data_IF_287378497259
#
_entry.id   IF_287378497259
#
_cell.length_a   1.000
_cell.length_b   1.000
_cell.length_c   1.000
_cell.angle_alpha   90.00
_cell.angle_beta   90.00
_cell.angle_gamma   90.00
#
_symmetry.space_group_name_H-M   'P 1'
#
loop_
_entity.id
_entity.type
_entity.pdbx_description
1 polymer ?
#
# COMPACT_ATOMS: atom_id res chain seq x y z
N UNK A 1 2.51 8.06 9.86
CA UNK A 1 3.06 7.79 8.81
C UNK A 1 4.12 8.12 8.06
N UNK A 2 5.36 7.28 8.31
CA UNK A 2 6.36 8.00 7.56
C UNK A 2 6.32 8.04 5.73
N UNK A 3 6.92 8.91 5.21
CA UNK A 3 6.59 8.42 3.89
C UNK A 3 6.45 7.93 2.61
N UNK A 4 7.22 7.15 2.81
CA UNK A 4 7.43 6.02 1.98
C UNK A 4 5.49 4.87 2.44
N UNK A 5 5.60 5.21 3.32
CA UNK A 5 4.07 4.51 4.08
C UNK A 5 2.77 5.27 3.53
N UNK A 6 2.96 6.41 3.45
CA UNK A 6 2.04 7.30 2.88
C UNK A 6 2.00 7.10 1.29
N UNK A 7 3.17 7.40 0.34
CA UNK A 7 3.42 7.01 -0.72
C UNK A 7 2.63 5.71 -1.35
N UNK A 8 3.20 4.75 -0.47
CA UNK A 8 2.16 3.49 -0.69
C UNK A 8 0.99 3.03 -0.81
N UNK A 9 0.61 3.44 0.12
CA UNK A 9 -1.43 3.94 0.70
C UNK A 9 -1.30 4.64 -0.91
N UNK A 10 -1.66 5.76 -1.15
CA UNK A 10 -1.55 6.95 -2.13
C UNK A 10 -1.43 6.07 -3.19
N UNK A 11 -1.04 5.12 -4.01
CA UNK A 11 -0.64 4.00 -5.03
C UNK A 11 -1.62 2.85 -4.81
N UNK A 12 -2.22 2.97 -3.72
CA UNK A 12 -3.33 1.86 -3.70
C UNK A 12 -4.33 1.94 -4.42
N UNK A 13 -5.75 1.45 -4.50
CA UNK A 13 -6.94 1.46 -5.35
C UNK A 13 -7.94 2.04 -4.41
N UNK A 14 -8.64 3.02 -5.13
CA UNK A 14 -9.95 3.28 -3.92
C UNK A 14 -10.91 2.45 -4.16
N UNK A 15 -11.98 2.76 -3.22
CA UNK A 15 -12.98 1.86 -3.35
C UNK A 15 -14.14 2.80 -3.61
N UNK A 16 -14.98 1.80 -4.51
CA UNK A 16 -16.17 2.88 -4.73
C UNK A 16 -16.91 2.93 -3.18
N UNK A 17 -17.54 3.97 -2.59
CA UNK A 17 -18.58 3.89 -1.80
C UNK A 17 -17.50 3.76 -0.48
N UNK A 18 -16.15 3.62 -0.25
CA UNK A 18 -15.35 3.75 0.90
C UNK A 18 -14.51 5.04 1.16
N UNK A 19 -14.59 5.61 2.06
CA UNK A 19 -13.54 6.41 2.47
C UNK A 19 -11.68 6.13 2.05
N UNK A 20 -11.14 6.99 1.09
CA UNK A 20 -10.26 6.46 0.67
C UNK A 20 -9.09 6.66 1.76
N UNK A 21 -9.12 7.40 2.74
CA UNK A 21 -7.99 7.13 3.83
C UNK A 21 -8.32 6.35 4.76
N UNK A 22 -9.24 5.46 4.83
CA UNK A 22 -9.79 4.30 5.46
C UNK A 22 -9.30 2.80 5.00
N UNK A 23 -9.88 2.52 4.26
CA UNK A 23 -9.99 1.92 2.98
C UNK A 23 -9.52 1.82 1.58
N UNK A 24 -8.83 0.89 0.77
CA UNK A 24 -8.44 0.76 0.06
C UNK A 24 -8.06 -0.74 -0.71
N UNK A 25 -8.14 -1.28 -1.73
CA UNK A 25 -7.49 -1.95 -2.27
C UNK A 25 -5.59 -1.65 -2.68
N UNK A 26 -5.10 -3.01 -2.27
CA UNK A 26 -3.90 -3.27 -2.52
C UNK A 26 -3.96 -4.11 -4.26
N UNK A 27 -3.08 -3.90 -4.90
CA UNK A 27 -2.39 -4.02 -6.13
C UNK A 27 -2.94 -6.03 -6.87
N UNK A 28 -3.50 -6.65 -5.64
CA UNK A 28 -3.90 -7.98 -5.89
C UNK A 28 -5.35 -7.97 -5.62
N UNK A 29 -6.27 -6.95 -5.38
CA UNK A 29 -7.52 -6.61 -4.94
C UNK A 29 -7.75 -7.33 -3.63
N UNK A 30 -6.90 -7.14 -2.61
CA UNK A 30 -7.30 -7.71 -0.81
C UNK A 30 -7.61 -5.98 -0.45
N UNK A 31 -8.90 -5.96 0.72
CA UNK A 31 -9.31 -4.64 0.80
C UNK A 31 -7.99 -4.61 2.15
N UNK A 32 -7.46 -3.74 2.19
CA UNK A 32 -6.55 -2.94 3.32
C UNK A 32 -6.98 -1.97 4.31
N UNK A 33 -6.53 -2.15 5.07
CA UNK A 33 -7.18 -0.78 6.32
C UNK A 33 -5.96 -0.11 6.66
N UNK A 34 -6.53 1.10 6.43
CA UNK A 34 -4.90 2.19 6.75
C UNK A 34 -3.84 2.00 8.09
N UNK A 35 -4.93 2.01 9.09
CA UNK A 35 -4.69 1.97 10.06
C UNK A 35 -3.69 0.46 10.58
N UNK A 36 -4.22 -0.39 9.98
CA UNK A 36 -3.57 -1.96 10.19
C UNK A 36 -2.02 -2.12 9.32
N UNK A 37 -1.47 -1.20 8.77
CA UNK A 37 -0.52 -1.03 8.83
C UNK A 37 0.60 -1.73 10.04
N UNK A 38 1.44 -2.79 9.10
CA UNK A 38 2.59 -3.38 10.00
C UNK A 38 1.94 -4.89 10.76
N UNK A 39 0.32 -4.57 10.79
CA UNK A 39 -0.25 -5.99 11.62
C UNK A 39 -0.38 -6.81 10.62
N UNK A 40 -0.65 -7.77 11.25
CA UNK A 40 -0.51 -9.07 10.53
C UNK A 40 -2.14 -9.80 11.27
N UNK A 41 -3.20 -9.07 10.36
CA UNK A 41 -4.35 -9.21 10.05
C UNK A 41 -5.65 -9.33 8.24
N UNK A 42 -6.73 -9.72 8.71
CA UNK A 42 -7.01 -9.86 7.29
C UNK A 42 -6.95 -8.68 6.45
N UNK A 43 -6.94 -7.22 6.67
CA UNK A 43 -6.53 -6.03 6.51
C UNK A 43 -5.38 -5.28 6.46
N UNK A 44 -4.30 -6.23 7.22
CA UNK A 44 -2.91 -5.72 7.50
C UNK A 44 -2.46 -5.27 6.24
N UNK A 45 -1.13 -4.23 5.95
CA UNK A 45 -0.35 -4.12 4.84
C UNK A 45 1.29 -3.56 4.89
N UNK A 46 1.57 -3.75 3.92
CA UNK A 46 2.92 -3.80 4.74
C UNK A 46 3.22 -2.56 2.95
N UNK A 47 4.76 -2.00 2.95
CA UNK A 47 4.88 -1.24 2.12
C UNK A 47 5.90 -2.46 1.08
N UNK A 48 5.74 -2.77 -0.49
CA UNK A 48 6.29 -2.91 -0.94
C UNK A 48 7.02 -2.45 -2.29
N UNK A 49 7.86 -3.30 -3.04
CA UNK A 49 8.51 -2.71 -3.88
C UNK A 49 7.32 -3.47 -5.47
N UNK A 50 7.24 -2.71 -6.46
CA UNK A 50 6.62 -2.93 -7.35
C UNK A 50 7.63 -4.14 -8.44
N UNK A 51 8.67 -3.33 -8.63
CA UNK A 51 10.24 -3.73 -9.12
C UNK A 51 10.84 -4.21 -8.44
N UNK A 52 11.25 -5.62 -7.77
CA UNK A 52 12.20 -5.56 -6.70
C UNK A 52 13.48 -4.85 -6.51
N UNK A 53 14.61 -4.78 -5.19
CA UNK A 53 15.66 -3.96 -5.36
C UNK A 53 15.98 -4.60 -5.53
N UNK A 54 16.21 -5.89 -5.15
CA UNK A 54 17.03 -6.93 -5.80
C UNK A 54 17.18 -7.25 -7.15
N UNK A 55 16.61 -6.70 -8.19
CA UNK A 55 15.98 -6.78 -9.87
C UNK A 55 16.45 -5.02 -10.15
N UNK A 56 17.02 -4.20 -9.52
CA UNK A 56 17.60 -3.20 -9.90
C UNK A 56 15.83 -1.86 -9.44
N UNK A 57 15.14 -1.98 -8.93
CA UNK A 57 13.97 -1.42 -8.02
C UNK A 57 14.61 -0.38 -7.10
N UNK A 58 14.02 0.69 -7.58
CA UNK A 58 14.17 1.72 -6.70
C UNK A 58 13.25 2.32 -5.38
N UNK A 59 13.24 2.93 -4.70
CA UNK A 59 12.04 3.83 -3.65
C UNK A 59 11.62 4.63 -4.38
N UNK A 60 11.20 5.12 -5.64
CA UNK A 60 10.72 6.14 -5.87
C UNK A 60 9.56 5.50 -5.97
N UNK A 61 8.30 6.87 -5.62
CA UNK A 61 7.17 7.06 -5.32
C UNK A 61 6.46 6.15 -6.22
N UNK A 62 6.62 6.16 -7.44
CA UNK A 62 5.79 4.85 -8.58
C UNK A 62 6.33 3.96 -8.41
N UNK A 63 7.17 3.11 -7.25
CA UNK A 63 7.49 1.75 -7.42
C UNK A 63 6.89 1.28 -5.59
N UNK A 64 6.44 2.04 -5.30
CA UNK A 64 6.17 1.69 -3.79
C UNK A 64 4.49 1.37 -3.94
N UNK A 65 4.10 0.29 -3.32
CA UNK A 65 3.07 -0.81 -3.26
C UNK A 65 2.42 -1.40 -1.92
N UNK A 66 1.31 -1.38 -1.39
CA UNK A 66 0.71 -1.61 -0.36
C UNK A 66 0.58 -3.05 -0.31
#
# INVERSE_FOLDING_TARGET
MNKKVEEAWNNAHKIRGKNPEVYRRDDYGNTIFKSSYGKQSDMGWEVDHRHPVSKGGTDSPKNLQA
#
